data_IF_821444335293
#
_entry.id   IF_821444335293
#
_cell.length_a   1.000
_cell.length_b   1.000
_cell.length_c   1.000
_cell.angle_alpha   90.00
_cell.angle_beta   90.00
_cell.angle_gamma   90.00
#
_symmetry.space_group_name_H-M   'P 1'
#
loop_
_entity.id
_entity.type
_entity.pdbx_description
1 polymer ?
#
# COMPACT_ATOMS: atom_id res chain seq x y z
N UNK A 1 -3.95 4.97 6.13
CA UNK A 1 -3.58 6.12 6.70
C UNK A 1 -3.07 5.92 8.48
N UNK A 2 -3.79 5.08 9.27
CA UNK A 2 -3.10 5.00 10.64
C UNK A 2 -1.78 4.18 10.28
N UNK A 3 -1.45 3.89 9.69
CA UNK A 3 -0.08 2.99 9.48
C UNK A 3 0.71 3.93 8.90
N UNK A 4 0.10 4.80 7.92
CA UNK A 4 1.29 5.98 7.52
C UNK A 4 1.63 7.18 8.21
N UNK A 5 0.88 7.04 9.30
CA UNK A 5 1.44 8.18 10.76
C UNK A 5 1.70 7.53 11.24
N UNK A 6 1.56 6.46 11.62
CA UNK A 6 2.62 5.74 12.73
C UNK A 6 3.49 5.21 12.00
N UNK A 7 4.22 5.41 10.92
CA UNK A 7 5.55 5.29 10.36
C UNK A 7 5.99 7.00 10.14
N UNK A 8 5.39 7.92 10.74
CA UNK A 8 5.91 9.18 10.29
C UNK A 8 6.43 9.85 9.12
N UNK A 9 4.92 8.88 8.30
CA UNK A 9 4.41 9.80 6.75
C UNK A 9 3.41 10.83 7.01
N UNK A 10 3.88 11.93 6.32
CA UNK A 10 2.90 13.04 6.72
C UNK A 10 1.72 13.13 5.51
N UNK A 11 2.25 12.58 4.17
CA UNK A 11 1.37 13.23 2.78
C UNK A 11 1.10 11.19 2.54
N UNK A 12 -0.43 11.12 2.10
CA UNK A 12 -1.21 9.26 1.40
C UNK A 12 -1.68 10.15 0.65
N UNK A 13 -1.46 9.50 -0.58
CA UNK A 13 -2.36 9.76 -1.73
C UNK A 13 -2.97 8.49 -2.03
N UNK A 14 -3.99 9.26 -2.84
CA UNK A 14 -5.04 7.63 -3.60
C UNK A 14 -5.61 8.70 -4.34
N UNK A 15 -6.54 7.91 -5.56
CA UNK A 15 -7.58 8.26 -6.04
C UNK A 15 -8.66 9.12 -5.75
N UNK A 16 -9.47 8.72 -4.82
CA UNK A 16 -10.69 9.28 -4.45
C UNK A 16 -10.47 8.35 -2.97
N UNK A 17 -11.08 9.38 -1.84
CA UNK A 17 -11.54 8.71 -0.47
C UNK A 17 -13.04 8.18 -0.73
N UNK A 18 -12.82 7.40 0.13
CA UNK A 18 -14.60 6.88 0.64
C UNK A 18 -15.57 8.15 1.46
N UNK A 19 -16.90 7.95 1.14
CA UNK A 19 -17.38 9.02 1.84
C UNK A 19 -18.63 8.35 2.24
N UNK A 20 -19.81 9.30 2.69
CA UNK A 20 -21.42 8.92 2.74
C UNK A 20 -22.06 8.43 1.81
N UNK A 21 -22.47 7.19 1.46
CA UNK A 21 -23.42 6.72 0.39
C UNK A 21 -24.30 7.84 0.35
N UNK A 22 -25.06 7.37 -1.17
CA UNK A 22 -26.15 7.97 -1.44
C UNK A 22 -27.48 7.30 -0.75
N UNK A 23 -28.70 8.27 0.23
CA UNK A 23 -28.96 7.43 0.74
C UNK A 23 -28.50 7.39 2.29
N UNK A 24 -27.39 7.29 2.62
CA UNK A 24 -26.50 7.39 3.61
C UNK A 24 -27.20 7.85 4.56
N UNK A 25 -27.99 8.89 4.84
CA UNK A 25 -28.74 9.19 5.86
C UNK A 25 -30.06 8.21 6.63
N UNK A 26 -30.97 7.40 5.91
CA UNK A 26 -31.08 6.42 5.90
C UNK A 26 -31.05 4.98 6.48
N UNK A 27 -29.28 4.58 5.30
CA UNK A 27 -29.10 3.27 5.28
C UNK A 27 -27.68 2.94 6.39
N UNK A 28 -27.03 4.66 6.72
CA UNK A 28 -26.02 5.10 8.01
C UNK A 28 -25.00 4.12 7.02
N UNK A 29 -24.88 4.14 5.26
CA UNK A 29 -23.37 3.67 5.00
C UNK A 29 -22.65 4.36 4.50
N UNK A 30 -21.87 4.49 5.61
CA UNK A 30 -20.43 5.86 5.36
C UNK A 30 -19.41 5.38 5.66
N UNK A 31 -18.46 5.83 4.85
CA UNK A 31 -17.32 4.86 5.14
C UNK A 31 -16.02 5.48 6.07
N UNK A 32 -15.51 4.43 6.96
CA UNK A 32 -14.36 4.56 7.65
C UNK A 32 -13.27 5.17 7.42
N UNK A 33 -13.16 5.75 6.04
CA UNK A 33 -12.16 6.68 5.69
C UNK A 33 -12.25 8.36 6.82
N UNK A 34 -13.70 8.60 6.22
CA UNK A 34 -14.04 9.80 7.14
C UNK A 34 -13.66 10.11 8.64
N UNK A 35 -13.87 8.83 9.25
CA UNK A 35 -14.04 8.82 10.58
C UNK A 35 -12.44 8.52 11.19
N UNK A 36 -11.87 8.12 10.08
CA UNK A 36 -10.02 8.19 10.18
C UNK A 36 -9.42 8.77 9.78
N UNK A 37 -10.04 9.98 8.95
CA UNK A 37 -9.46 11.45 8.57
C UNK A 37 -9.43 12.32 9.87
N UNK A 38 -10.93 11.74 10.78
CA UNK A 38 -11.34 12.63 12.06
C UNK A 38 -10.26 12.55 13.62
N UNK A 39 -9.39 11.15 12.93
CA UNK A 39 -8.48 10.66 14.17
C UNK A 39 -7.23 10.73 13.65
N UNK A 40 -6.78 10.93 12.75
CA UNK A 40 -5.33 10.32 12.16
C UNK A 40 -4.81 11.82 11.42
N UNK A 41 -3.90 12.38 12.17
CA UNK A 41 -3.11 13.16 11.85
C UNK A 41 -2.34 13.18 10.41
N UNK A 42 -2.73 13.52 9.40
CA UNK A 42 -2.20 12.85 7.92
C UNK A 42 -3.26 13.81 6.95
N UNK A 43 -1.79 13.70 6.01
CA UNK A 43 -2.43 14.65 4.72
C UNK A 43 -3.13 13.96 3.47
N UNK A 44 -4.31 13.64 3.66
CA UNK A 44 -4.71 12.97 2.20
C UNK A 44 -4.99 14.15 1.17
N UNK A 45 -3.99 13.34 -0.34
CA UNK A 45 -4.51 14.22 -1.56
C UNK A 45 -5.28 13.14 -2.08
N UNK A 46 -6.41 13.53 -2.96
CA UNK A 46 -7.81 12.65 -3.85
C UNK A 46 -8.42 13.70 -4.94
N UNK A 47 -8.54 12.47 -5.82
CA UNK A 47 -9.83 13.75 -6.65
C UNK A 47 -10.88 13.82 -5.83
N UNK A 48 -11.10 14.55 -4.88
CA UNK A 48 -12.37 14.76 -4.03
C UNK A 48 -12.81 13.13 -2.97
N UNK A 49 -14.00 12.83 -3.40
CA UNK A 49 -14.59 11.23 -2.84
C UNK A 49 -15.04 10.89 -4.13
N UNK A 50 -14.88 9.55 -4.15
CA UNK A 50 -15.52 9.05 -5.72
C UNK A 50 -16.84 8.93 -5.70
N UNK A 51 -17.03 9.13 -7.04
CA UNK A 51 -18.38 9.75 -7.93
C UNK A 51 -19.48 9.21 -7.38
N UNK A 52 -19.32 7.78 -6.73
CA UNK A 52 -20.68 7.16 -6.37
C UNK A 52 -21.33 7.58 -5.33
N UNK A 53 -20.39 8.16 -4.64
CA UNK A 53 -21.08 8.59 -3.24
C UNK A 53 -21.88 10.12 -2.74
N UNK A 54 -22.04 10.29 -1.75
CA UNK A 54 -22.96 11.72 -2.09
C UNK A 54 -21.68 12.73 -0.71
N UNK A 55 -21.27 13.83 -2.25
CA UNK A 55 -20.52 15.24 -1.82
C UNK A 55 -20.56 15.62 -0.62
N UNK A 56 -21.94 16.28 -0.77
CA UNK A 56 -22.38 17.22 0.44
C UNK A 56 -22.81 16.58 1.80
N UNK A 57 -23.21 15.62 1.56
CA UNK A 57 -23.04 14.77 2.96
C UNK A 57 -21.56 14.32 3.01
N UNK A 58 -21.18 14.17 2.44
CA UNK A 58 -19.93 13.67 2.99
C UNK A 58 -18.91 14.89 3.32
N UNK A 59 -19.05 16.00 2.72
CA UNK A 59 -18.50 17.46 3.07
C UNK A 59 -18.66 17.74 4.64
N UNK A 60 -20.03 17.83 5.17
CA UNK A 60 -20.96 17.71 6.47
C UNK A 60 -20.30 17.04 7.43
N UNK A 61 -19.78 15.61 6.81
CA UNK A 61 -19.76 15.05 7.87
C UNK A 61 -17.82 14.99 8.08
N UNK A 62 -17.11 15.77 6.92
CA UNK A 62 -15.72 15.81 7.55
C UNK A 62 -15.85 17.02 8.52
N UNK A 63 -16.72 18.13 8.15
CA UNK A 63 -16.84 19.38 8.80
C UNK A 63 -17.14 19.00 10.55
N UNK A 64 -18.05 18.15 10.83
CA UNK A 64 -18.71 17.56 12.00
C UNK A 64 -17.22 16.62 12.49
N UNK A 65 -16.50 15.63 11.71
CA UNK A 65 -15.41 15.28 12.35
C UNK A 65 -13.99 16.13 12.94
N UNK A 66 -14.18 17.48 11.89
CA UNK A 66 -13.39 18.61 12.38
C UNK A 66 -11.93 18.18 11.13
N UNK A 67 -12.66 18.13 10.07
CA UNK A 67 -11.57 17.28 8.88
C UNK A 67 -11.41 18.48 8.43
N UNK A 68 -9.98 19.62 7.93
CA UNK A 68 -9.25 20.99 7.15
C UNK A 68 -9.92 20.05 5.89
N UNK A 69 -10.80 20.56 4.90
CA UNK A 69 -10.76 20.15 3.35
C UNK A 69 -10.62 21.45 2.85
N UNK A 70 -9.29 21.47 1.95
CA UNK A 70 -8.76 22.18 0.61
C UNK A 70 -9.09 21.98 -0.58
N UNK A 71 -9.81 22.92 -1.42
CA UNK A 71 -9.57 22.43 -2.80
C UNK A 71 -8.11 22.69 -3.48
N UNK A 72 -7.46 22.16 -3.86
CA UNK A 72 -6.17 22.50 -4.72
C UNK A 72 -6.05 23.27 -5.88
N UNK A 73 -5.87 24.46 -6.39
CA UNK A 73 -6.28 25.10 -7.31
C UNK A 73 -6.29 26.47 -7.12
N UNK A 74 -6.75 27.73 -8.00
CA UNK A 74 -7.51 28.58 -8.07
C UNK A 74 -8.68 29.23 -7.43
N UNK A 75 -9.57 27.72 -7.33
CA UNK A 75 -10.54 28.00 -7.05
C UNK A 75 -11.48 27.21 -6.03
N UNK A 76 -12.60 26.98 -5.31
CA UNK A 76 -12.87 26.37 -4.33
C UNK A 76 -14.27 25.49 -4.70
N UNK A 77 -13.96 25.14 -6.25
CA UNK A 77 -14.69 23.97 -6.30
C UNK A 77 -14.27 22.60 -6.30
N UNK A 78 -15.01 22.27 -5.20
CA UNK A 78 -15.14 20.86 -4.71
C UNK A 78 -14.88 19.95 -6.28
N UNK A 79 -14.26 18.92 -5.96
CA UNK A 79 -14.05 18.09 -7.34
C UNK A 79 -14.96 16.95 -7.41
N UNK A 80 -15.50 16.38 -8.40
CA UNK A 80 -16.15 15.29 -8.06
C UNK A 80 -15.75 13.85 -8.70
N UNK A 81 -14.24 13.95 -8.97
CA UNK A 81 -13.92 12.63 -9.06
C UNK A 81 -13.10 12.55 -10.60
N UNK A 82 -14.13 12.21 -10.96
CA UNK A 82 -14.26 12.73 -12.79
C UNK A 82 -14.27 13.98 -13.16
N UNK A 83 -15.50 15.02 -12.13
CA UNK A 83 -14.81 16.28 -12.78
C UNK A 83 -14.57 17.28 -11.77
N UNK A 84 -13.93 18.19 -12.90
CA UNK A 84 -13.28 19.42 -11.86
C UNK A 84 -14.33 19.83 -10.78
N UNK A 85 -15.90 19.96 -11.54
CA UNK A 85 -16.89 20.29 -10.57
C UNK A 85 -17.71 19.57 -9.97
N UNK A 86 -18.27 19.65 -8.97
CA UNK A 86 -18.97 18.62 -8.39
C UNK A 86 -20.49 19.67 -8.34
N UNK A 87 -20.60 21.12 -7.85
CA UNK A 87 -21.13 21.67 -7.82
C UNK A 87 -21.23 22.15 -5.87
N UNK A 88 -20.50 21.87 -5.29
CA UNK A 88 -20.17 21.85 -4.13
C UNK A 88 -18.97 22.80 -3.99
N UNK A 89 -18.34 23.52 -2.82
CA UNK A 89 -17.30 24.37 -2.64
C UNK A 89 -16.18 23.25 -1.69
N UNK A 90 -15.33 23.66 -1.53
CA UNK A 90 -14.01 23.15 -0.35
C UNK A 90 -14.00 24.55 0.94
N UNK A 91 -14.34 23.81 1.92
CA UNK A 91 -14.33 25.25 2.97
C UNK A 91 -12.85 26.27 2.44
N UNK A 92 -11.79 25.77 2.08
CA UNK A 92 -10.85 26.27 1.94
C UNK A 92 -10.54 26.24 0.69
N UNK A 93 -9.19 26.55 0.42
CA UNK A 93 -8.36 26.55 -0.81
C UNK A 93 -6.31 26.66 -0.91
N UNK A 94 -6.20 26.20 -1.47
CA UNK A 94 -4.61 26.30 -1.79
C UNK A 94 -4.16 25.93 -3.18
N UNK A 95 -3.37 26.99 -3.36
CA UNK A 95 -2.89 27.53 -4.92
C UNK A 95 -1.95 26.64 -5.63
N UNK A 96 -0.70 26.00 -4.74
CA UNK A 96 0.30 25.49 -4.78
C UNK A 96 1.16 24.60 -4.21
N UNK A 97 1.97 23.59 -3.88
CA UNK A 97 2.48 22.82 -2.57
C UNK A 97 3.00 23.39 -1.68
N UNK A 98 3.64 24.94 -1.73
CA UNK A 98 3.92 25.79 -0.57
C UNK A 98 3.25 25.82 0.18
N UNK A 99 1.82 26.42 0.04
CA UNK A 99 0.53 26.69 1.05
C UNK A 99 0.38 25.39 1.71
N UNK A 100 0.09 24.57 0.88
CA UNK A 100 -0.42 23.01 1.35
C UNK A 100 0.35 22.66 2.21
N UNK A 101 1.68 22.52 1.97
CA UNK A 101 2.56 22.08 2.94
C UNK A 101 2.92 22.93 4.56
N UNK A 102 2.48 24.16 4.29
CA UNK A 102 2.07 25.60 5.05
C UNK A 102 1.30 24.96 6.22
N UNK A 103 -0.04 24.66 5.32
CA UNK A 103 -1.35 24.34 6.24
C UNK A 103 -1.01 22.92 7.19
N UNK A 104 -0.16 21.63 6.42
CA UNK A 104 0.21 20.47 7.22
C UNK A 104 1.15 20.85 8.75
N UNK A 105 1.77 22.07 8.39
CA UNK A 105 2.65 22.19 9.04
C UNK A 105 2.24 23.05 10.53
N UNK A 106 0.93 23.83 9.92
CA UNK A 106 0.05 24.21 11.07
C UNK A 106 -0.94 23.94 11.82
N UNK A 107 -1.11 22.70 10.74
CA UNK A 107 -2.23 21.36 11.61
C UNK A 107 -1.13 20.72 12.00
N UNK A 108 -0.31 20.29 12.43
CA UNK A 108 0.48 19.38 13.22
C UNK A 108 0.91 20.15 14.56
N UNK A 109 1.13 21.50 14.48
CA UNK A 109 1.95 22.75 15.26
C UNK A 109 1.09 23.02 16.32
N UNK A 110 -0.51 23.02 15.99
CA UNK A 110 -1.10 23.26 16.45
C UNK A 110 -2.10 21.87 17.57
N UNK A 111 -1.35 20.87 17.30
CA UNK A 111 -1.56 19.32 17.88
C UNK A 111 -2.56 18.91 17.29
N UNK A 112 -3.41 19.42 16.46
CA UNK A 112 -4.51 18.76 16.16
C UNK A 112 -4.47 17.33 15.58
N UNK A 113 -5.52 16.33 16.06
CA UNK A 113 -5.89 15.45 15.98
C UNK A 113 -6.57 14.87 14.51
N UNK A 114 -6.86 15.70 13.79
CA UNK A 114 -7.51 15.41 12.31
C UNK A 114 -6.64 15.71 11.26
N UNK A 115 -7.02 14.83 10.56
CA UNK A 115 -6.24 14.94 9.13
C UNK A 115 -6.50 15.99 7.83
N UNK A 116 -5.60 16.43 7.30
CA UNK A 116 -6.26 17.44 5.88
C UNK A 116 -6.71 16.61 4.73
N UNK A 117 -7.55 17.19 4.04
CA UNK A 117 -8.09 16.34 2.86
C UNK A 117 -8.00 17.60 1.73
N UNK A 118 -6.45 17.31 0.77
CA UNK A 118 -6.23 18.37 -0.60
C UNK A 118 -7.48 17.10 -1.22
N UNK A 119 -8.46 17.78 -1.91
CA UNK A 119 -9.22 17.80 -3.21
C UNK A 119 -8.24 18.26 -4.71
N UNK A 120 -8.03 17.83 -5.33
CA UNK A 120 -7.08 17.47 -6.70
C UNK A 120 -8.33 17.72 -7.53
N UNK A 121 -8.55 18.40 -8.27
CA UNK A 121 -9.27 18.48 -9.83
C UNK A 121 -8.39 17.65 -10.37
N UNK A 122 -9.43 16.16 -11.62
CA UNK A 122 -8.78 15.84 -12.30
C UNK A 122 -7.51 16.69 -13.23
N UNK A 123 -6.75 16.47 -14.23
CA UNK A 123 -6.27 17.02 -15.25
C UNK A 123 -6.88 17.52 -16.42
N UNK A 124 -6.78 18.83 -16.56
CA UNK A 124 -7.75 19.91 -17.63
C UNK A 124 -7.85 18.96 -18.77
N UNK A 125 -6.88 18.52 -19.74
CA UNK A 125 -6.94 17.67 -20.94
C UNK A 125 -7.77 16.19 -20.92
N UNK A 126 -8.18 15.73 -19.37
CA UNK A 126 -8.85 15.14 -19.33
C UNK A 126 -10.51 15.79 -18.64
N UNK A 127 -11.02 16.54 -18.45
CA UNK A 127 -12.27 17.25 -17.70
C UNK A 127 -13.40 17.03 -18.69
N UNK A 128 -13.04 17.27 -19.82
CA UNK A 128 -14.42 16.74 -20.53
C UNK A 128 -14.52 15.70 -21.03
N UNK A 129 -13.71 14.59 -20.81
CA UNK A 129 -14.05 12.72 -20.84
C UNK A 129 -14.58 12.84 -19.50
N UNK A 130 -14.14 13.68 -18.39
CA UNK A 130 -14.47 13.48 -17.24
C UNK A 130 -15.77 13.79 -16.89
N UNK A 131 -16.12 14.67 -17.31
CA UNK A 131 -17.76 15.08 -17.02
C UNK A 131 -18.53 14.15 -17.80
N UNK A 132 -18.56 13.93 -19.16
CA UNK A 132 -19.49 12.62 -19.44
C UNK A 132 -19.22 11.57 -18.32
N UNK A 133 -18.24 11.01 -17.99
CA UNK A 133 -17.91 9.71 -17.00
C UNK A 133 -19.54 10.27 -15.99
N UNK A 134 -19.21 11.38 -15.43
CA UNK A 134 -19.43 11.40 -14.07
C UNK A 134 -21.21 12.03 -14.27
N UNK A 135 -21.84 12.83 -15.30
CA UNK A 135 -22.93 12.33 -16.30
C UNK A 135 -23.57 10.67 -16.34
N UNK A 136 -22.98 9.70 -16.89
CA UNK A 136 -22.82 8.56 -16.56
C UNK A 136 -23.25 7.74 -15.28
N UNK A 137 -22.24 8.06 -14.40
CA UNK A 137 -22.51 7.75 -13.04
C UNK A 137 -23.37 8.49 -12.39
N UNK A 138 -23.79 9.31 -12.72
CA UNK A 138 -25.11 9.87 -12.01
C UNK A 138 -26.53 9.62 -12.64
N UNK A 139 -26.60 9.22 -13.92
CA UNK A 139 -27.18 8.35 -14.70
C UNK A 139 -27.46 6.77 -14.13
N UNK A 140 -26.51 6.42 -13.71
CA UNK A 140 -26.73 4.80 -13.19
C UNK A 140 -26.64 4.69 -11.81
N UNK A 141 -26.55 5.65 -11.12
CA UNK A 141 -26.96 5.75 -9.51
C UNK A 141 -28.53 6.17 -9.34
N UNK A 142 -29.03 7.02 -10.09
CA UNK A 142 -30.48 7.39 -10.04
C UNK A 142 -30.82 5.94 -10.80
N UNK A 143 -30.53 5.26 -11.51
CA UNK A 143 -31.03 4.01 -12.33
C UNK A 143 -31.17 2.87 -11.00
N UNK A 144 -30.01 2.49 -10.68
CA UNK A 144 -30.00 1.56 -8.71
C UNK A 144 -31.45 2.34 -8.20
N UNK A 145 -31.21 3.20 -7.59
CA UNK A 145 -32.03 3.76 -6.79
C UNK A 145 -33.77 3.20 -6.98
N UNK A 146 -33.63 3.74 -8.41
CA UNK A 146 -35.44 3.06 -8.69
C UNK A 146 -35.67 2.17 -8.89
N UNK A 147 -34.52 1.38 -9.37
CA UNK A 147 -35.06 -0.50 -9.83
C UNK A 147 -34.56 -1.07 -8.05
N UNK A 148 -34.37 -0.18 -6.69
CA UNK A 148 -34.07 -0.71 -5.16
C UNK A 148 -32.93 -1.67 -5.21
N UNK A 149 -31.75 -1.50 -6.17
CA UNK A 149 -30.82 -1.92 -6.33
C UNK A 149 -29.83 -1.66 -4.92
N UNK A 150 -29.88 -2.31 -4.13
CA UNK A 150 -29.25 -2.24 -2.45
C UNK A 150 -27.83 -2.98 -2.37
N UNK A 151 -27.37 -2.70 -1.11
CA UNK A 151 -26.32 -3.75 -0.78
C UNK A 151 -25.26 -3.93 -1.56
N UNK A 152 -24.82 -4.83 -1.76
CA UNK A 152 -23.32 -5.45 -2.21
C UNK A 152 -23.51 -5.61 -4.54
N UNK A 153 -24.94 -5.47 -4.27
CA UNK A 153 -25.29 -5.48 -5.91
C UNK A 153 -25.45 -4.21 -6.63
N UNK A 154 -24.82 -2.94 -5.83
CA UNK A 154 -25.20 -1.37 -6.28
C UNK A 154 -23.69 -1.38 -6.88
N UNK A 155 -22.71 -1.49 -6.45
CA UNK A 155 -21.71 -1.45 -7.19
C UNK A 155 -21.57 -2.04 -8.33
N UNK A 156 -21.43 -3.12 -8.58
CA UNK A 156 -21.55 -3.83 -9.84
C UNK A 156 -22.18 -3.21 -10.79
N UNK A 157 -23.57 -3.02 -10.52
CA UNK A 157 -24.75 -2.19 -11.12
C UNK A 157 -24.33 -1.35 -11.80
N UNK A 158 -23.91 -0.02 -11.14
CA UNK A 158 -23.33 0.90 -11.37
C UNK A 158 -22.09 0.85 -12.46
N UNK A 159 -21.24 -0.05 -12.35
CA UNK A 159 -20.02 -0.31 -12.74
C UNK A 159 -20.48 -0.39 -14.32
N UNK A 160 -21.49 -1.55 -14.19
CA UNK A 160 -21.42 -2.32 -15.50
C UNK A 160 -22.20 -1.26 -16.37
N UNK A 161 -23.09 -0.65 -15.99
CA UNK A 161 -23.60 0.67 -16.68
C UNK A 161 -22.90 1.72 -17.16
N UNK A 162 -21.68 2.08 -16.12
CA UNK A 162 -21.07 3.44 -16.50
C UNK A 162 -20.06 2.77 -17.47
N UNK A 163 -19.47 1.30 -17.41
CA UNK A 163 -18.36 0.69 -18.84
C UNK A 163 -19.59 0.83 -19.80
N UNK A 164 -21.14 0.21 -20.41
CA UNK A 164 -21.75 0.46 -21.28
C UNK A 164 -21.77 2.00 -22.08
N UNK A 165 -22.29 2.56 -20.85
CA UNK A 165 -22.61 4.17 -21.49
C UNK A 165 -21.21 4.68 -21.75
N UNK A 166 -19.77 4.72 -21.38
CA UNK A 166 -18.40 5.23 -21.64
C UNK A 166 -17.66 4.64 -22.70
N UNK A 167 -17.99 3.09 -22.62
CA UNK A 167 -17.12 2.74 -23.92
C UNK A 167 -15.70 2.49 -23.32
N UNK A 168 -15.51 2.00 -22.30
CA UNK A 168 -14.00 1.71 -20.96
C UNK A 168 -13.19 3.31 -21.10
N UNK A 169 -13.90 4.51 -21.32
CA UNK A 169 -13.38 5.73 -21.35
C UNK A 169 -12.82 6.02 -19.83
N UNK A 170 -13.49 5.64 -18.73
CA UNK A 170 -13.77 5.79 -17.19
C UNK A 170 -11.82 5.56 -17.33
N UNK A 171 -11.57 4.05 -17.37
CA UNK A 171 -10.24 3.51 -17.00
C UNK A 171 -9.35 4.50 -17.20
N UNK A 172 -9.15 5.29 -18.34
CA UNK A 172 -7.94 6.58 -18.94
C UNK A 172 -8.22 7.53 -17.83
N UNK A 173 -9.38 7.88 -17.58
CA UNK A 173 -9.34 9.22 -16.49
C UNK A 173 -9.39 8.60 -15.07
N UNK A 174 -9.45 7.68 -14.46
CA UNK A 174 -9.18 7.02 -13.26
C UNK A 174 -7.32 7.05 -13.42
N UNK A 175 -7.09 6.39 -14.38
CA UNK A 175 -5.50 6.25 -14.37
C UNK A 175 -4.35 8.19 -14.65
N UNK A 176 -5.29 8.97 -14.99
CA UNK A 176 -4.86 10.28 -15.04
C UNK A 176 -5.11 11.13 -13.45
N UNK A 177 -6.03 10.75 -13.36
CA UNK A 177 -6.23 11.50 -11.99
C UNK A 177 -5.55 10.70 -10.86
N UNK A 178 -4.80 9.32 -10.84
CA UNK A 178 -4.14 9.16 -9.88
C UNK A 178 -2.48 9.33 -10.36
N UNK A 179 -2.35 9.61 -11.14
CA UNK A 179 -1.13 10.50 -11.88
C UNK A 179 -0.85 11.56 -11.13
N UNK A 180 -2.09 12.69 -11.25
CA UNK A 180 -2.45 13.94 -11.31
C UNK A 180 -1.97 13.73 -9.26
N UNK A 181 -2.64 13.59 -9.01
CA UNK A 181 -2.56 13.22 -7.23
C UNK A 181 -1.57 12.80 -6.93
N UNK A 182 -0.96 12.17 -7.43
CA UNK A 182 0.67 11.29 -7.27
C UNK A 182 2.00 12.21 -7.61
N UNK A 183 1.73 13.27 -8.17
CA UNK A 183 2.37 13.97 -8.83
C UNK A 183 2.34 15.08 -7.42
N UNK A 184 0.97 15.42 -7.30
CA UNK A 184 0.82 17.04 -6.32
C UNK A 184 0.87 16.75 -5.44
N UNK A 185 0.73 15.38 -4.95
CA UNK A 185 1.43 14.94 -3.12
C UNK A 185 2.70 14.91 -2.99
N UNK A 186 3.57 14.76 -3.99
CA UNK A 186 4.81 14.21 -3.80
C UNK A 186 5.60 15.63 -3.97
N UNK A 187 4.90 16.40 -4.83
CA UNK A 187 5.58 18.00 -4.42
C UNK A 187 5.60 18.39 -3.12
N UNK A 188 4.00 18.37 -2.78
CA UNK A 188 3.92 18.48 -1.39
C UNK A 188 4.61 17.99 -0.27
N UNK A 189 4.67 16.68 -0.47
CA UNK A 189 5.64 16.42 0.64
C UNK A 189 7.39 16.53 0.55
N UNK A 190 7.79 16.63 -0.52
CA UNK A 190 8.86 17.21 -0.57
C UNK A 190 8.95 19.00 -0.29
N UNK A 191 7.77 19.70 -0.44
CA UNK A 191 8.35 20.75 0.24
C UNK A 191 7.93 20.87 2.06
N UNK A 192 7.31 19.70 2.25
CA UNK A 192 6.91 19.97 3.63
C UNK A 192 7.95 19.29 4.19
N UNK A 193 8.92 18.56 3.98
CA UNK A 193 10.38 18.34 4.08
C UNK A 193 11.17 19.45 4.43
N UNK A 194 11.02 19.91 3.60
CA UNK A 194 12.37 21.15 3.48
C UNK A 194 11.86 22.10 4.55
N UNK A 195 10.81 22.42 4.82
CA UNK A 195 10.64 23.40 5.91
C UNK A 195 10.54 22.95 7.20
N UNK A 196 10.77 21.51 7.27
CA UNK A 196 11.06 21.35 9.09
C UNK A 196 12.79 21.08 9.20
N UNK A 197 14.00 21.52 8.41
CA UNK A 197 14.99 21.46 7.97
C UNK A 197 15.21 22.61 9.13
N UNK A 198 14.53 23.88 9.19
CA UNK A 198 14.86 24.99 10.14
C UNK A 198 14.75 24.71 11.50
N UNK A 199 14.06 23.68 12.02
CA UNK A 199 13.83 23.99 13.64
C UNK A 199 13.35 22.16 14.03
N UNK A 200 14.36 21.30 13.63
CA UNK A 200 13.76 21.05 15.12
C UNK A 200 15.36 20.03 15.83
N UNK A 201 15.91 20.04 16.66
CA UNK A 201 16.57 19.17 17.01
C UNK A 201 15.59 17.47 17.84
N UNK A 202 16.07 16.45 17.46
CA UNK A 202 15.89 15.39 18.18
C UNK A 202 15.24 15.49 19.47
N UNK A 203 13.92 15.63 19.18
CA UNK A 203 13.08 14.91 20.62
C UNK A 203 12.76 13.53 20.13
N UNK A 204 13.85 12.62 21.47
CA UNK A 204 13.00 10.98 21.48
C UNK A 204 11.89 10.61 21.95
N UNK A 205 10.89 10.58 21.32
CA UNK A 205 9.61 10.34 22.46
C UNK A 205 9.93 8.30 22.21
N UNK A 206 10.84 8.37 23.50
CA UNK A 206 10.56 6.95 24.40
C UNK A 206 9.51 6.74 24.97
N UNK A 207 8.58 6.28 24.84
CA UNK A 207 6.97 5.84 25.26
C UNK A 207 7.41 4.34 25.89
N UNK A 208 8.08 3.91 26.84
CA UNK A 208 8.53 2.69 27.87
C UNK A 208 7.23 1.50 27.48
N UNK A 209 7.00 0.95 26.38
CA UNK A 209 6.23 0.09 26.49
C UNK A 209 7.17 -1.36 26.44
N UNK A 210 7.02 -2.26 27.04
CA UNK A 210 7.02 -3.59 26.84
C UNK A 210 7.60 -4.23 25.42
N UNK A 211 9.32 -4.12 24.96
CA UNK A 211 9.18 -4.45 23.99
C UNK A 211 8.65 -5.43 23.15
N UNK A 212 7.78 -5.75 22.88
CA UNK A 212 7.17 -7.13 21.97
C UNK A 212 8.06 -7.67 21.22
N UNK A 213 9.11 -8.65 21.63
CA UNK A 213 10.18 -8.95 20.58
C UNK A 213 9.60 -9.68 19.35
N UNK A 214 9.71 -9.31 18.36
CA UNK A 214 9.16 -9.46 17.11
C UNK A 214 10.46 -10.25 16.43
N UNK A 215 9.87 -11.21 15.56
CA UNK A 215 10.96 -11.76 14.63
C UNK A 215 10.68 -11.97 13.15
N UNK A 216 11.33 -11.90 12.01
CA UNK A 216 11.06 -11.72 10.93
C UNK A 216 11.68 -12.70 9.87
N UNK A 217 11.76 -13.74 9.38
CA UNK A 217 12.79 -14.32 8.71
C UNK A 217 12.41 -14.55 7.18
N UNK A 218 13.35 -13.90 6.41
CA UNK A 218 13.46 -13.50 5.06
C UNK A 218 14.22 -13.11 4.10
N UNK A 219 13.61 -13.06 2.68
CA UNK A 219 14.85 -12.22 2.09
C UNK A 219 14.80 -11.38 2.18
N UNK A 220 16.03 -10.83 1.16
CA UNK A 220 16.87 -9.41 0.83
C UNK A 220 16.99 -9.39 0.10
N UNK A 221 17.11 -8.33 -0.99
CA UNK A 221 17.10 -8.00 -2.67
C UNK A 221 17.62 -6.87 -2.55
N UNK A 222 18.44 -6.86 -4.01
CA UNK A 222 18.93 -5.72 -4.16
C UNK A 222 18.01 -5.45 -5.87
N UNK A 223 16.90 -4.52 -6.23
CA UNK A 223 16.35 -4.78 -7.02
C UNK A 223 16.52 -4.08 -8.47
N UNK A 224 16.97 -3.84 -9.31
CA UNK A 224 17.05 -3.26 -10.65
C UNK A 224 15.69 -3.25 -11.55
N UNK A 225 15.15 -1.98 -11.72
CA UNK A 225 14.03 -1.20 -12.42
C UNK A 225 14.38 -1.17 -13.68
N UNK A 226 14.34 -1.58 -15.02
CA UNK A 226 14.85 -1.18 -16.26
C UNK A 226 13.48 -0.70 -17.09
N UNK A 227 13.46 0.64 -17.19
CA UNK A 227 12.24 0.96 -18.35
C UNK A 227 12.95 2.00 -19.65
N UNK A 228 12.18 1.08 -20.53
CA UNK A 228 12.79 2.02 -22.08
C UNK A 228 11.84 0.88 -22.79
N UNK A 229 12.25 1.03 -24.32
CA UNK A 229 11.91 0.47 -25.14
C UNK A 229 12.35 -0.34 -25.54
N UNK A 230 11.43 -1.85 -25.92
CA UNK A 230 11.41 -3.37 -25.32
C UNK A 230 11.93 -3.83 -26.88
N UNK A 231 13.39 -4.16 -27.30
CA UNK A 231 13.43 -5.30 -28.72
C UNK A 231 14.44 -5.99 -28.42
N UNK A 232 14.08 -7.42 -27.88
CA UNK A 232 14.73 -8.61 -27.56
C UNK A 232 16.17 -8.61 -28.72
N UNK A 233 16.99 -9.16 -28.28
CA UNK A 233 18.58 -9.03 -29.01
C UNK A 233 19.43 -8.37 -29.13
N UNK A 234 19.34 -6.88 -28.85
CA UNK A 234 19.84 -5.97 -28.78
C UNK A 234 19.99 -4.60 -27.32
N UNK A 235 20.77 -3.76 -27.75
CA UNK A 235 20.70 -2.59 -26.80
C UNK A 235 19.91 -1.37 -26.92
N UNK A 236 18.96 -1.45 -25.75
CA UNK A 236 18.17 -0.39 -26.08
C UNK A 236 18.26 0.89 -25.40
N UNK A 237 17.95 2.14 -25.85
CA UNK A 237 17.48 3.51 -24.71
C UNK A 237 16.66 2.84 -23.68
N UNK A 238 17.17 3.22 -22.47
CA UNK A 238 16.39 3.43 -21.00
C UNK A 238 16.67 3.93 -20.00
N UNK A 239 16.04 4.12 -18.96
CA UNK A 239 16.57 4.36 -17.36
C UNK A 239 16.74 2.69 -16.40
N UNK A 240 17.54 2.90 -15.61
CA UNK A 240 17.70 1.63 -14.60
C UNK A 240 17.41 2.77 -13.23
N UNK A 241 16.82 1.90 -12.72
CA UNK A 241 16.29 2.44 -10.69
C UNK A 241 16.91 0.91 -9.83
N UNK A 242 17.90 1.75 -9.49
CA UNK A 242 17.99 0.47 -7.83
C UNK A 242 17.23 1.28 -6.86
N UNK A 243 16.81 -0.31 -6.43
CA UNK A 243 16.21 -0.43 -4.98
C UNK A 243 16.35 -1.41 -4.37
N UNK A 244 16.03 -1.45 -2.63
CA UNK A 244 16.25 -2.43 -1.90
C UNK A 244 15.20 -3.23 -2.15
N UNK A 245 15.13 -4.64 -2.44
CA UNK A 245 13.80 -5.72 -2.22
C UNK A 245 14.13 -6.57 -0.99
N UNK A 246 13.04 -7.94 -1.40
CA UNK A 246 12.88 -8.63 -0.25
C UNK A 246 11.69 -8.72 0.57
N UNK A 247 10.89 -9.52 0.47
CA UNK A 247 9.78 -9.57 1.31
C UNK A 247 9.89 -9.55 3.02
N UNK A 248 10.56 -10.46 3.81
CA UNK A 248 11.02 -9.76 4.36
C UNK A 248 11.74 -8.92 5.14
N UNK A 249 12.59 -8.65 4.26
CA UNK A 249 13.47 -6.61 4.01
C UNK A 249 12.15 -6.02 4.31
N UNK A 250 10.87 -6.28 3.83
CA UNK A 250 9.65 -5.18 3.25
C UNK A 250 9.21 -4.79 4.96
N UNK A 251 9.00 -6.40 5.13
CA UNK A 251 8.43 -6.51 6.83
C UNK A 251 8.75 -6.02 7.64
N UNK A 252 9.90 -6.33 7.86
CA UNK A 252 11.20 -5.71 8.65
C UNK A 252 11.38 -4.22 8.69
N UNK A 253 11.68 -3.70 7.74
CA UNK A 253 11.50 -2.05 7.52
C UNK A 253 9.99 -1.61 7.47
N UNK A 254 9.31 -2.43 7.29
CA UNK A 254 7.62 -1.65 8.00
C UNK A 254 7.84 -1.44 9.62
N UNK A 255 7.81 -2.82 10.03
CA UNK A 255 8.01 -2.77 11.67
C UNK A 255 8.55 -1.54 12.09
N UNK A 256 10.10 -1.74 11.48
CA UNK A 256 10.98 -0.90 12.11
C UNK A 256 10.97 0.40 11.81
N UNK A 257 9.70 1.01 10.33
CA UNK A 257 9.48 2.40 10.52
C UNK A 257 7.98 2.88 11.63
N UNK A 258 7.22 1.71 12.23
CA UNK A 258 6.12 2.05 13.01
C UNK A 258 6.96 1.57 14.64
N UNK A 259 8.57 2.05 14.47
CA UNK A 259 8.98 2.09 16.23
C UNK A 259 9.03 1.07 16.44
N UNK A 260 8.42 -0.28 15.89
CA UNK A 260 9.53 -1.63 16.32
C UNK A 260 10.88 -1.26 16.44
N UNK A 261 11.69 -2.99 16.67
CA UNK A 261 13.09 -3.54 16.22
C UNK A 261 12.68 -4.81 16.07
N UNK A 262 12.32 -5.39 15.09
CA UNK A 262 12.00 -6.78 14.94
C UNK A 262 13.17 -7.24 14.72
N UNK A 263 13.63 -8.58 14.92
CA UNK A 263 14.98 -8.74 14.94
C UNK A 263 15.10 -9.49 13.63
N UNK A 264 15.83 -9.41 12.37
CA UNK A 264 15.57 -9.56 10.70
C UNK A 264 16.75 -10.71 11.05
N UNK A 265 16.11 -12.03 10.69
CA UNK A 265 16.99 -13.05 10.02
C UNK A 265 17.07 -13.24 8.53
N UNK A 266 18.12 -13.35 7.75
CA UNK A 266 18.25 -13.44 6.55
C UNK A 266 19.40 -13.74 6.10
N UNK A 267 19.63 -13.63 4.53
CA UNK A 267 21.18 -14.53 4.28
C UNK A 267 21.27 -13.03 3.23
N UNK A 268 22.84 -12.59 2.65
CA UNK A 268 23.07 -11.89 1.44
C UNK A 268 24.91 -11.98 0.88
N UNK A 269 25.30 -12.01 0.15
CA UNK A 269 26.37 -11.99 -0.48
C UNK A 269 27.65 -11.39 0.51
N UNK A 270 29.07 -11.62 0.55
CA UNK A 270 29.84 -10.58 0.90
C UNK A 270 30.16 -9.35 -0.35
N UNK A 271 29.38 -8.67 -0.96
CA UNK A 271 29.56 -8.24 -2.17
C UNK A 271 28.99 -6.82 -2.20
N UNK A 272 29.34 -5.79 -2.91
CA UNK A 272 29.14 -4.12 -2.91
C UNK A 272 27.73 -4.37 -2.82
N UNK A 273 26.56 -5.32 -3.02
CA UNK A 273 25.02 -5.43 -3.01
C UNK A 273 25.03 -5.28 -1.77
N UNK A 274 25.36 -6.06 -0.61
CA UNK A 274 25.22 -6.54 0.66
C UNK A 274 25.83 -5.11 1.46
N UNK A 275 26.56 -4.55 0.80
CA UNK A 275 27.10 -3.14 1.88
C UNK A 275 26.12 -1.62 1.15
N UNK A 276 25.79 -1.71 0.18
CA UNK A 276 24.60 -0.92 -0.01
C UNK A 276 23.24 -1.35 0.39
N UNK A 277 22.67 -2.21 0.75
CA UNK A 277 21.46 -2.85 1.62
C UNK A 277 22.37 -2.38 3.28
N UNK A 278 23.15 -2.69 3.39
CA UNK A 278 23.32 -2.31 5.12
C UNK A 278 23.15 -0.80 5.30
N UNK A 279 23.86 -0.30 4.10
CA UNK A 279 23.94 1.24 4.05
C UNK A 279 22.45 1.86 4.24
N UNK A 280 21.57 1.27 3.57
CA UNK A 280 20.61 1.62 3.43
C UNK A 280 19.20 1.33 4.83
N UNK A 281 19.45 0.45 4.88
CA UNK A 281 18.84 -0.62 6.56
C UNK A 281 19.73 -0.38 7.28
N UNK A 282 20.18 1.14 7.78
CA UNK A 282 20.81 1.31 9.06
C UNK A 282 19.51 1.55 10.37
N UNK A 283 18.28 1.81 10.35
CA UNK A 283 17.26 1.73 10.78
C UNK A 283 16.97 0.43 11.32
N UNK A 284 17.49 -0.53 11.22
CA UNK A 284 16.85 -2.07 10.92
C UNK A 284 17.79 -2.55 11.75
N UNK A 285 16.91 -3.47 12.54
CA UNK A 285 18.07 -4.96 13.11
C UNK A 285 18.12 -5.71 12.74
N UNK A 286 20.14 -5.73 11.70
CA UNK A 286 20.16 -6.36 11.07
C UNK A 286 21.16 -7.62 11.53
N UNK A 287 20.95 -7.73 12.97
CA UNK A 287 21.82 -8.61 13.23
C UNK A 287 21.97 -10.48 13.01
N UNK A 288 20.27 -10.70 12.55
CA UNK A 288 19.99 -11.86 12.13
C UNK A 288 20.75 -12.26 10.71
N UNK A 289 21.15 -11.24 10.08
CA UNK A 289 21.85 -11.10 8.14
C UNK A 289 22.72 -11.65 8.37
N UNK A 290 22.81 -12.91 7.75
CA UNK A 290 24.25 -13.67 7.35
C UNK A 290 25.21 -12.90 6.57
N UNK A 291 26.54 -12.32 6.11
CA UNK A 291 27.14 -12.38 4.79
C UNK A 291 27.99 -13.38 4.67
N UNK A 292 27.88 -13.81 3.26
CA UNK A 292 28.06 -15.54 2.98
C UNK A 292 29.38 -14.94 2.03
N UNK A 293 30.75 -15.66 1.72
CA UNK A 293 31.73 -15.03 0.89
C UNK A 293 31.40 -15.82 -0.38
N UNK A 294 31.70 -16.73 -0.49
CA UNK A 294 31.15 -17.41 -1.75
C UNK A 294 29.54 -17.38 -2.36
N UNK A 295 28.53 -16.40 -1.92
CA UNK A 295 27.69 -16.02 -2.79
C UNK A 295 26.99 -15.01 -3.02
N UNK A 296 26.46 -14.36 -3.92
CA UNK A 296 25.82 -13.34 -4.38
C UNK A 296 24.82 -12.97 -3.66
N UNK A 297 24.78 -11.60 -3.53
CA UNK A 297 23.53 -11.11 -3.02
C UNK A 297 22.10 -11.07 -3.79
N UNK A 298 21.24 -11.44 -3.69
CA UNK A 298 20.25 -11.45 -4.19
C UNK A 298 19.86 -10.63 -5.21
N UNK A 299 19.48 -11.11 -6.07
CA UNK A 299 19.13 -9.83 -7.40
C UNK A 299 17.58 -9.84 -8.12
N UNK A 300 17.10 -8.85 -8.20
CA UNK A 300 16.21 -8.72 -8.63
C UNK A 300 15.92 -7.83 -10.01
N UNK A 301 16.02 -8.52 -11.48
CA UNK A 301 16.02 -7.05 -12.86
C UNK A 301 14.77 -7.03 -13.42
N UNK A 302 13.58 -6.02 -13.44
CA UNK A 302 12.58 -5.74 -13.99
C UNK A 302 12.34 -4.84 -14.85
N UNK A 303 12.29 -5.88 -16.70
CA UNK A 303 12.54 -4.90 -17.42
C UNK A 303 11.04 -3.73 -18.05
N UNK A 304 10.44 -2.96 -17.88
CA UNK A 304 9.21 -2.67 -18.33
C UNK A 304 9.51 -1.65 -19.29
N UNK A 305 8.58 -2.11 -20.52
CA UNK A 305 7.89 -1.15 -21.22
C UNK A 305 7.72 0.10 -20.87
N UNK A 306 7.58 0.86 -22.58
CA UNK A 306 7.00 2.28 -22.74
C UNK A 306 5.64 2.47 -22.01
N UNK A 307 4.90 1.61 -22.00
CA UNK A 307 3.51 1.24 -21.39
C UNK A 307 2.90 1.39 -19.87
N UNK A 308 4.16 0.52 -19.29
CA UNK A 308 4.64 0.29 -18.15
C UNK A 308 4.14 -1.60 -17.43
N UNK A 309 4.27 -1.67 -19.21
CA UNK A 309 4.13 -3.39 -18.46
C UNK A 309 5.03 -3.89 -17.99
N UNK A 310 5.35 -5.26 -17.68
CA UNK A 310 6.39 -6.04 -17.31
C UNK A 310 6.78 -6.90 -18.53
N UNK A 311 7.89 -6.65 -19.52
CA UNK A 311 8.11 -7.15 -20.40
C UNK A 311 9.08 -8.32 -20.42
N UNK A 312 9.71 -8.24 -18.82
CA UNK A 312 10.70 -9.46 -18.37
C UNK A 312 11.04 -9.30 -16.80
N UNK A 313 10.95 -10.71 -16.31
CA UNK A 313 11.76 -10.40 -14.94
C UNK A 313 13.16 -11.22 -14.69
N UNK A 314 13.71 -11.18 -13.62
CA UNK A 314 14.57 -12.16 -13.46
C UNK A 314 15.32 -12.19 -12.42
N UNK A 315 15.52 -12.91 -11.66
CA UNK A 315 15.66 -13.36 -9.84
C UNK A 315 16.79 -13.98 -9.37
N UNK A 316 18.01 -13.45 -9.79
CA UNK A 316 19.18 -14.48 -9.05
C UNK A 316 19.24 -14.11 -7.30
N UNK A 317 18.03 -15.39 -6.76
CA UNK A 317 17.75 -15.33 -5.26
C UNK A 317 18.32 -16.75 -4.91
N UNK A 318 19.26 -17.68 -4.70
CA UNK A 318 19.26 -18.87 -4.28
C UNK A 318 19.80 -18.69 -3.43
N UNK A 319 20.35 -17.43 -3.10
CA UNK A 319 21.03 -17.47 -1.79
C UNK A 319 20.32 -16.98 -0.28
N UNK A 320 18.92 -16.98 -0.68
CA UNK A 320 17.33 -17.26 0.17
C UNK A 320 17.34 -18.90 0.61
N UNK A 321 18.04 -19.33 -0.14
CA UNK A 321 17.97 -21.05 0.11
C UNK A 321 18.99 -21.19 1.40
N UNK A 322 20.20 -20.14 1.82
CA UNK A 322 20.85 -20.04 2.87
C UNK A 322 20.37 -19.56 3.83
N UNK A 323 18.97 -19.34 4.21
CA UNK A 323 18.44 -19.19 5.53
C UNK A 323 18.27 -20.32 5.63
N UNK A 324 18.73 -21.40 6.38
CA UNK A 324 18.54 -23.05 6.36
C UNK A 324 17.98 -23.01 8.08
N UNK A 325 17.14 -24.08 8.09
CA UNK A 325 17.03 -24.74 9.92
C UNK A 325 18.58 -24.51 10.36
N UNK A 326 19.35 -24.91 9.93
CA UNK A 326 20.42 -25.01 10.78
C UNK A 326 20.94 -23.51 11.36
N UNK A 327 20.83 -22.59 10.40
CA UNK A 327 21.30 -21.15 9.80
C UNK A 327 20.45 -20.47 11.59
N UNK A 328 18.69 -20.35 11.41
CA UNK A 328 17.84 -19.96 11.97
C UNK A 328 17.82 -20.69 13.56
N UNK A 329 18.13 -22.18 13.71
CA UNK A 329 17.97 -22.52 14.95
C UNK A 329 19.25 -21.84 15.85
N UNK A 330 20.17 -21.13 15.51
CA UNK A 330 21.16 -20.11 16.78
C UNK A 330 20.42 -19.14 16.80
N UNK A 331 18.74 -18.91 16.77
CA UNK A 331 17.99 -17.79 17.23
C UNK A 331 16.85 -18.63 17.84
N UNK A 332 17.17 -19.10 18.47
CA UNK A 332 15.78 -20.51 18.88
C UNK A 332 15.40 -19.38 20.19
N UNK A 333 16.57 -18.79 21.10
CA UNK A 333 16.08 -17.99 22.16
C UNK A 333 15.27 -17.11 22.03
N UNK A 334 15.42 -16.39 21.18
CA UNK A 334 14.49 -15.30 20.41
C UNK A 334 13.34 -15.55 19.90
N UNK A 335 13.47 -16.49 18.97
CA UNK A 335 11.72 -17.50 17.97
C UNK A 335 11.27 -17.62 19.59
N UNK A 336 11.60 -18.37 20.71
CA UNK A 336 10.82 -18.99 21.72
C UNK A 336 10.45 -17.77 22.46
N UNK A 337 10.81 -16.60 22.71
CA UNK A 337 10.31 -15.30 23.28
C UNK A 337 9.92 -13.84 22.40
N UNK A 338 9.73 -14.48 20.97
CA UNK A 338 8.74 -14.18 20.25
C UNK A 338 7.44 -13.67 20.42
N UNK A 339 6.37 -12.69 20.18
CA UNK A 339 5.09 -12.58 20.30
C UNK A 339 4.58 -12.71 18.88
N UNK A 340 5.24 -12.50 17.82
CA UNK A 340 4.89 -12.85 16.18
C UNK A 340 6.31 -12.64 15.68
N UNK A 341 6.61 -14.07 14.57
CA UNK A 341 7.13 -14.45 13.52
C UNK A 341 6.73 -14.49 12.65
N UNK A 342 7.02 -13.78 11.63
CA UNK A 342 6.94 -13.62 10.08
C UNK A 342 7.34 -14.33 9.51
N UNK A 343 7.12 -15.31 8.30
CA UNK A 343 7.64 -15.92 7.53
C UNK A 343 7.49 -15.38 5.74
N UNK A 344 8.98 -15.17 5.28
CA UNK A 344 8.44 -14.71 3.75
C UNK A 344 8.31 -16.58 2.83
N UNK A 345 7.78 -16.41 2.40
CA UNK A 345 7.97 -18.02 1.10
C UNK A 345 8.48 -17.89 0.94
N UNK A 346 9.47 -17.10 0.35
CA UNK A 346 10.92 -17.02 -0.12
C UNK A 346 11.99 -18.39 0.36
N UNK A 347 11.73 -18.32 1.62
CA UNK A 347 12.87 -19.29 2.48
C UNK A 347 12.56 -21.28 2.19
N UNK A 348 13.55 -21.50 2.53
CA UNK A 348 13.38 -23.36 2.65
C UNK A 348 12.51 -23.49 3.57
N UNK A 349 11.24 -24.37 2.91
CA UNK A 349 10.51 -25.47 3.72
C UNK A 349 10.64 -25.89 5.12
N UNK A 350 12.16 -26.61 4.85
CA UNK A 350 12.73 -27.49 6.22
C UNK A 350 12.70 -26.21 7.35
N UNK A 351 12.99 -24.83 6.93
CA UNK A 351 12.67 -23.32 7.96
C UNK A 351 11.63 -22.83 8.52
N UNK A 352 10.67 -23.66 6.97
CA UNK A 352 9.03 -22.80 7.60
C UNK A 352 8.78 -23.67 8.86
N UNK A 353 9.14 -25.00 8.20
CA UNK A 353 8.73 -26.41 9.46
C UNK A 353 9.33 -26.26 10.35
N UNK A 354 10.69 -26.15 10.92
CA UNK A 354 11.30 -25.71 11.99
C UNK A 354 10.46 -24.74 12.83
N UNK A 355 10.56 -23.35 12.17
CA UNK A 355 10.40 -22.35 12.59
C UNK A 355 8.49 -22.82 13.22
N UNK A 356 7.33 -23.11 12.79
CA UNK A 356 6.30 -23.12 13.12
C UNK A 356 6.54 -24.56 13.84
N UNK A 357 7.78 -25.49 14.48
CA UNK A 357 7.23 -26.51 15.26
C UNK A 357 7.93 -25.63 16.46
N UNK A 358 8.40 -24.96 16.64
CA UNK A 358 9.31 -23.76 17.98
C UNK A 358 7.70 -23.05 18.21
N UNK A 359 7.40 -22.55 17.10
CA UNK A 359 6.12 -21.83 17.65
C UNK A 359 4.70 -22.26 17.93
N UNK A 360 4.48 -23.78 17.75
CA UNK A 360 3.51 -24.47 18.36
C UNK A 360 4.02 -25.13 19.41
N UNK A 361 4.90 -24.92 20.01
CA UNK A 361 5.93 -25.25 21.71
C UNK A 361 5.49 -24.52 21.94
N UNK A 362 5.68 -22.86 21.75
CA UNK A 362 6.26 -22.07 22.35
C UNK A 362 4.63 -20.87 22.53
N UNK A 363 3.62 -21.16 22.04
CA UNK A 363 1.81 -20.56 21.69
C UNK A 363 2.57 -19.52 21.13
N UNK A 364 3.58 -19.29 19.75
CA UNK A 364 3.49 -17.93 19.38
C UNK A 364 2.84 -17.92 17.98
N UNK A 365 2.30 -16.47 17.65
CA UNK A 365 1.72 -16.18 16.13
C UNK A 365 2.20 -16.23 15.27
N UNK A 366 2.24 -17.13 14.22
CA UNK A 366 2.94 -17.06 13.15
C UNK A 366 2.31 -15.97 11.29
N UNK A 367 2.63 -14.97 11.08
CA UNK A 367 2.13 -14.63 9.74
C UNK A 367 3.51 -15.19 8.65
N UNK A 368 2.12 -15.30 8.22
CA UNK A 368 3.00 -16.38 6.62
C UNK A 368 2.51 -15.28 5.35
N UNK A 369 3.68 -15.11 4.92
CA UNK A 369 3.64 -14.06 3.83
C UNK A 369 4.28 -14.71 2.42
N UNK A 370 2.53 -15.26 1.44
CA UNK A 370 2.86 -16.08 0.67
C UNK A 370 3.60 -14.57 -0.65
N UNK A 371 4.67 -15.27 -1.41
CA UNK A 371 5.19 -14.32 -2.13
C UNK A 371 4.44 -14.59 -4.14
N UNK A 372 4.42 -16.06 -3.70
CA UNK A 372 3.34 -16.59 -5.52
C UNK A 372 2.91 -17.42 -5.31
N UNK A 373 2.45 -17.91 -6.30
CA UNK A 373 1.72 -19.27 -5.77
C UNK A 373 2.46 -20.39 -5.48
N UNK A 374 3.48 -20.79 -6.32
CA UNK A 374 4.38 -21.80 -6.22
C UNK A 374 5.36 -21.51 -4.72
N UNK A 375 5.02 -20.75 -3.96
CA UNK A 375 5.20 -20.61 -2.76
C UNK A 375 4.45 -20.85 -1.27
N UNK A 376 3.35 -19.92 -1.81
CA UNK A 376 1.87 -19.74 -1.04
C UNK A 376 1.44 -21.82 -0.73
N UNK A 377 2.02 -22.91 -1.29
CA UNK A 377 1.94 -24.50 -0.73
C UNK A 377 2.76 -24.97 0.11
N UNK A 378 3.73 -24.16 0.17
CA UNK A 378 5.13 -24.54 0.98
C UNK A 378 4.20 -25.16 2.67
N UNK A 379 3.78 -24.36 3.23
CA UNK A 379 3.57 -24.68 4.78
C UNK A 379 2.58 -26.22 4.24
N UNK A 380 1.53 -26.22 3.19
CA UNK A 380 0.83 -26.73 3.14
C UNK A 380 1.28 -28.25 2.23
N UNK A 381 2.49 -28.57 2.40
CA UNK A 381 3.25 -29.91 2.27
C UNK A 381 3.38 -30.49 3.30
N UNK A 382 3.29 -29.82 4.41
CA UNK A 382 3.36 -30.85 5.61
C UNK A 382 2.40 -30.43 6.48
N UNK A 383 2.30 -30.39 7.78
CA UNK A 383 0.98 -30.08 8.95
C UNK A 383 1.61 -29.01 9.48
N UNK A 384 2.55 -28.23 9.09
CA UNK A 384 3.19 -26.53 9.58
C UNK A 384 2.53 -25.37 9.78
N UNK A 385 0.85 -25.92 8.31
CA UNK A 385 -0.33 -24.72 8.14
C UNK A 385 -0.89 -24.68 9.39
N UNK A 386 -1.01 -25.48 10.65
CA UNK A 386 -1.52 -25.92 12.03
C UNK A 386 -1.25 -24.64 12.71
N UNK A 387 0.07 -24.33 12.09
CA UNK A 387 0.33 -23.27 13.29
C UNK A 387 0.65 -21.76 12.44
N UNK A 388 0.35 -22.06 11.76
CA UNK A 388 -0.22 -20.52 11.25
C UNK A 388 -1.49 -19.38 11.51
N UNK A 389 -1.09 -18.58 11.89
CA UNK A 389 -1.96 -17.72 12.71
C UNK A 389 -2.17 -16.80 11.80
N UNK A 390 -2.08 -16.14 10.59
CA UNK A 390 -2.19 -15.25 9.49
C UNK A 390 -1.39 -15.25 8.28
N UNK A 391 -1.80 -15.36 7.33
CA UNK A 391 -1.63 -14.99 6.23
C UNK A 391 -2.32 -14.24 5.11
N UNK A 392 -1.54 -13.39 4.16
CA UNK A 392 -2.19 -12.64 3.50
C UNK A 392 -1.94 -13.02 1.81
N UNK A 393 -2.32 -14.10 1.40
CA UNK A 393 -2.67 -14.45 0.04
C UNK A 393 -3.68 -13.63 -0.82
N UNK A 394 -3.53 -13.39 -1.61
CA UNK A 394 -3.85 -12.54 -3.19
C UNK A 394 -5.09 -14.18 -3.05
N UNK A 395 -5.80 -13.68 -4.11
CA UNK A 395 -6.62 -14.61 -4.71
C UNK A 395 -6.22 -16.06 -5.15
N UNK A 396 -5.07 -16.04 -6.53
CA UNK A 396 -4.38 -16.55 -7.00
C UNK A 396 -3.87 -17.72 -5.63
N UNK A 397 -3.07 -17.09 -4.89
CA UNK A 397 -2.26 -17.88 -4.01
C UNK A 397 -3.08 -18.43 -3.33
N UNK A 398 -4.21 -18.34 -2.46
CA UNK A 398 -5.03 -18.77 -1.77
C UNK A 398 -6.04 -19.88 -2.19
N UNK A 399 -6.36 -19.59 -3.54
CA UNK A 399 -6.32 -21.19 -4.56
C UNK A 399 -5.62 -22.29 -4.56
N UNK A 400 -4.18 -21.66 -4.18
CA UNK A 400 -3.51 -22.44 -4.51
C UNK A 400 -3.18 -23.29 -3.43
N UNK A 401 -3.90 -22.81 -1.98
CA UNK A 401 -3.08 -23.02 -1.02
C UNK A 401 -4.44 -24.22 -0.70
N UNK A 402 -5.61 -24.27 -1.50
CA UNK A 402 -6.97 -24.76 -1.15
C UNK A 402 -6.99 -26.19 -1.94
N UNK A 403 -6.05 -25.92 -3.22
CA UNK A 403 -5.88 -27.17 -3.79
C UNK A 403 -4.71 -27.62 -3.35
N UNK A 404 -3.33 -27.36 -3.19
CA UNK A 404 -2.88 -27.87 -2.41
C UNK A 404 -3.79 -29.37 -0.88
N UNK A 405 -4.19 -28.33 -0.06
CA UNK A 405 -4.81 -28.95 0.88
C UNK A 405 -5.90 -30.21 0.10
N UNK A 406 -6.35 -30.56 -1.30
CA UNK A 406 -7.24 -31.38 -1.62
C UNK A 406 -8.67 -30.94 -1.39
N UNK A 407 -8.91 -29.80 -1.35
CA UNK A 407 -10.50 -29.38 -0.82
C UNK A 407 -10.85 -28.18 -1.94
N UNK A 408 -12.56 -28.70 -2.42
CA UNK A 408 -12.96 -28.23 -3.75
C UNK A 408 -12.39 -26.07 -3.80
N UNK A 409 -12.21 -26.06 -4.62
CA UNK A 409 -11.30 -24.64 -5.18
C UNK A 409 -12.77 -24.50 -6.50
N UNK A 410 -13.64 -23.19 -6.49
CA UNK A 410 -14.16 -22.39 -7.33
C UNK A 410 -12.98 -22.03 -8.68
N UNK A 411 -13.62 -22.52 -10.13
CA UNK A 411 -12.98 -22.64 -10.72
C UNK A 411 -13.48 -21.30 -11.52
N UNK A 412 -12.88 -19.84 -11.50
CA UNK A 412 -13.95 -19.11 -12.77
C UNK A 412 -12.94 -17.59 -12.16
N UNK A 413 -13.23 -16.09 -13.17
CA UNK A 413 -12.44 -15.43 -12.51
C UNK A 413 -13.80 -14.43 -11.71
N UNK A 414 -13.20 -14.24 -10.18
CA UNK A 414 -13.74 -13.65 -9.67
C UNK A 414 -13.29 -12.07 -10.07
N UNK A 415 -14.49 -11.63 -10.55
CA UNK A 415 -14.04 -9.89 -10.92
C UNK A 415 -13.78 -9.39 -9.85
N UNK A 416 -12.82 -8.73 -9.46
CA UNK A 416 -12.09 -8.34 -8.51
C UNK A 416 -12.62 -7.20 -9.05
N UNK A 417 -13.85 -6.40 -8.35
CA UNK A 417 -14.21 -4.74 -8.66
C UNK A 417 -13.06 -4.07 -8.32
N UNK A 418 -12.35 -3.29 -9.31
CA UNK A 418 -11.24 -2.05 -9.51
C UNK A 418 -12.19 -1.40 -9.27
N UNK A 419 -12.58 -0.76 -8.10
CA UNK A 419 -13.31 0.46 -7.74
C UNK A 419 -13.08 1.59 -7.85
N UNK A 420 -13.92 2.24 -8.87
CA UNK A 420 -13.75 3.49 -9.60
C UNK A 420 -13.57 4.12 -8.76
#
# INVERSE_FOLDING_TARGET
MIAAHRAGISVFVTGGVGGVHRDGENTLDISADLTELGRTPIAVVSAGVKSILDIGRTLEFLETQGVCVATYGALRNFPAFFSPQSGFTSPYQVCNPEEAAKLIASTLSLGLQSGVLFAVPIPEEQAAAGQQIEEAIQTAVTEASVKGITGRDVTPFILQKVNDLTKGKSLHANIALIHNNAKVGSQIACTHRHGKQSSDSDSDYTTHNAVLLQVVIGGINVDFIAKGKTKFGQTNPGRVCQSFGGVGRNIADSMSRLGQRPMFISATGADSHSDAVFNHCKHMNTNGVARLEEQSTATYCVVIDESGEMSLGLGDMDIHQQITEQYVSQFEKQLSSATLVCLDGNIPVSTIDYVCSIASKHSINVWYEPTDSEKARKPFLSDSWKSLSYSSPNLTELRTMNKTLGLPTPEGKLYCSMSI
#
